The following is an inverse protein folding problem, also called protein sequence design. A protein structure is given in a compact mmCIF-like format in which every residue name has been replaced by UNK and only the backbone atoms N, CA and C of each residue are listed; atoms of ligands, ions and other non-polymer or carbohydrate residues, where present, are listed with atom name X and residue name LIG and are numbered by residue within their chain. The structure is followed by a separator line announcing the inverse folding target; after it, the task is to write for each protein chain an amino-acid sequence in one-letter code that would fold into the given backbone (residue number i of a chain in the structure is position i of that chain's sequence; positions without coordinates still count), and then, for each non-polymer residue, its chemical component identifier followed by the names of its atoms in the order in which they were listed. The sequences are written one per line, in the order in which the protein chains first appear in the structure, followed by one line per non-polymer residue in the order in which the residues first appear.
data_IF_664206364957
#
_entry.id   IF_664206364957
#
_cell.length_a   1.000
_cell.length_b   1.000
_cell.length_c   1.000
_cell.angle_alpha   90.00
_cell.angle_beta   90.00
_cell.angle_gamma   90.00
#
_symmetry.space_group_name_H-M   'P 1'
#
loop_
_entity.id
_entity.type
_entity.pdbx_description
1 polymer ?
#
# COMPACT_ATOMS: atom_id res chain seq x y z
N UNK A 1 12.12 7.84 -7.77
CA UNK A 1 10.90 6.64 -8.80
C UNK A 1 11.31 6.61 -10.35
N UNK A 2 11.65 5.95 -10.92
CA UNK A 2 12.06 5.97 -12.32
C UNK A 2 10.75 6.59 -13.22
N UNK A 3 9.06 6.36 -12.93
CA UNK A 3 8.00 6.59 -12.96
C UNK A 3 7.31 7.26 -12.12
N UNK A 4 5.71 8.17 -13.07
CA UNK A 4 4.61 8.23 -12.34
C UNK A 4 3.97 7.06 -12.23
N UNK A 5 3.80 6.30 -13.49
CA UNK A 5 2.94 4.64 -13.31
C UNK A 5 3.62 3.88 -12.19
N UNK A 6 4.55 3.63 -11.31
CA UNK A 6 5.21 2.98 -10.65
C UNK A 6 4.38 3.41 -8.75
N UNK A 7 3.81 4.73 -9.03
CA UNK A 7 3.04 4.92 -7.76
C UNK A 7 1.91 4.06 -7.94
N UNK A 8 1.30 3.78 -8.44
CA UNK A 8 -0.13 2.52 -8.45
C UNK A 8 0.61 1.10 -8.22
N UNK A 9 1.92 0.95 -8.42
CA UNK A 9 2.84 -0.50 -8.09
C UNK A 9 2.91 -0.22 -6.74
N UNK A 10 3.27 0.58 -6.17
CA UNK A 10 3.83 1.10 -4.58
C UNK A 10 2.69 1.16 -3.85
N UNK A 11 1.74 1.85 -4.44
CA UNK A 11 0.73 1.84 -3.59
C UNK A 11 -0.33 0.37 -3.74
N UNK A 12 -0.26 -0.49 -4.32
CA UNK A 12 -0.77 -1.77 -4.33
C UNK A 12 -0.10 -2.78 -3.67
N UNK A 13 1.17 -2.87 -3.67
CA UNK A 13 2.08 -3.35 -2.82
C UNK A 13 2.20 -3.19 -1.32
N UNK A 14 1.48 -1.62 -0.76
CA UNK A 14 2.14 -1.01 0.65
C UNK A 14 0.64 -1.57 0.70
N UNK A 15 -1.07 -1.43 -0.19
CA UNK A 15 -2.15 -1.80 0.45
C UNK A 15 -2.05 -3.13 0.83
N UNK A 16 -1.03 -4.42 -0.13
CA UNK A 16 -1.02 -5.72 -0.02
C UNK A 16 -0.24 -5.67 1.17
N UNK A 17 0.65 -5.22 2.33
CA UNK A 17 1.12 -5.32 3.20
C UNK A 17 2.57 -6.05 2.26
N UNK A 18 3.00 -6.26 1.23
CA UNK A 18 4.02 -6.66 0.26
C UNK A 18 5.11 -6.60 0.92
N UNK A 19 6.45 -6.78 0.95
CA UNK A 19 7.61 -6.59 1.65
C UNK A 19 8.24 -5.86 0.75
N UNK A 20 8.78 -4.13 1.06
CA UNK A 20 9.20 -3.58 0.24
C UNK A 20 10.29 -2.54 1.06
N UNK A 21 11.51 -2.12 -0.09
CA UNK A 21 12.66 -1.25 0.33
C UNK A 21 12.59 -0.32 -0.53
N UNK A 22 12.64 1.27 -0.02
CA UNK A 22 12.52 2.53 0.03
C UNK A 22 14.21 2.80 -0.33
N UNK A 23 15.03 2.72 -1.56
CA UNK A 23 16.53 3.07 -1.35
C UNK A 23 16.33 4.93 -1.70
N UNK A 24 16.72 5.51 -0.89
CA UNK A 24 17.23 6.77 -1.15
C UNK A 24 19.20 7.54 -0.84
N UNK A 25 18.86 8.91 -1.45
CA UNK A 25 20.21 9.80 -0.99
C UNK A 25 20.50 10.13 0.14
N UNK A 26 19.59 10.46 1.32
CA UNK A 26 19.47 11.09 2.08
C UNK A 26 18.10 10.15 3.20
N UNK A 27 18.27 10.11 4.72
CA UNK A 27 17.62 9.92 5.49
C UNK A 27 16.32 10.61 5.86
N UNK A 28 16.49 11.76 5.40
CA UNK A 28 15.15 12.62 5.42
C UNK A 28 14.21 11.93 4.18
N UNK A 29 14.51 12.28 2.62
CA UNK A 29 13.85 12.21 1.74
C UNK A 29 13.83 10.28 1.71
N UNK A 30 14.30 9.63 2.69
CA UNK A 30 13.72 8.38 2.54
C UNK A 30 12.25 8.24 3.79
N UNK A 31 12.62 8.76 5.20
CA UNK A 31 11.94 8.99 5.63
C UNK A 31 10.21 9.57 5.62
N UNK A 32 10.28 10.65 4.90
CA UNK A 32 9.32 11.44 3.86
C UNK A 32 8.35 10.41 3.30
N UNK A 33 9.04 10.30 2.24
CA UNK A 33 8.52 9.25 0.99
C UNK A 33 8.25 7.91 2.09
N UNK A 34 8.72 7.45 2.99
CA UNK A 34 7.51 6.09 3.94
C UNK A 34 6.69 6.33 4.63
N UNK A 35 6.82 7.69 4.96
CA UNK A 35 5.06 8.43 5.88
C UNK A 35 4.30 8.76 4.67
N UNK A 36 4.79 9.00 3.08
CA UNK A 36 3.85 9.38 2.44
C UNK A 36 3.03 8.06 1.96
N UNK A 37 3.92 7.07 1.77
CA UNK A 37 3.66 5.71 1.40
C UNK A 37 2.01 5.33 2.46
N UNK A 38 2.72 5.54 3.48
CA UNK A 38 1.75 4.86 4.50
C UNK A 38 0.55 5.83 4.51
N UNK A 39 0.43 7.12 4.56
CA UNK A 39 -0.53 7.91 4.37
C UNK A 39 -1.29 7.87 3.22
N UNK A 40 -0.53 7.13 2.04
CA UNK A 40 -1.29 7.15 0.64
C UNK A 40 -2.49 5.63 0.49
N UNK A 41 -2.74 5.01 1.51
CA UNK A 41 -3.35 3.66 1.76
C UNK A 41 -4.33 4.14 2.63
N UNK A 42 -4.23 5.31 3.18
CA UNK A 42 -5.18 5.49 4.52
C UNK A 42 -7.29 5.42 3.65
N UNK A 43 -8.15 5.14 4.22
CA UNK A 43 -8.21 4.67 5.98
C UNK A 43 -7.76 3.27 6.15
N UNK A 44 -6.89 2.19 5.53
CA UNK A 44 -6.92 1.27 5.71
C UNK A 44 -5.07 1.41 6.69
N UNK A 45 -5.15 1.23 8.02
CA UNK A 45 -3.83 1.17 8.85
C UNK A 45 -2.72 0.11 7.69
N UNK A 46 -1.56 0.21 7.94
CA UNK A 46 -0.25 -0.43 7.69
C UNK A 46 0.00 -1.55 8.93
N UNK A 47 -0.28 -2.86 8.31
CA UNK A 47 0.09 -3.61 9.03
C UNK A 47 0.90 -4.48 8.99
N UNK A 48 2.33 -4.09 8.08
CA UNK A 48 3.69 -4.45 8.27
C UNK A 48 4.70 -3.92 9.55
N UNK A 49 5.69 -4.13 9.51
CA UNK A 49 6.74 -3.80 10.19
C UNK A 49 7.38 -2.50 9.28
N UNK A 50 6.81 -1.12 9.79
CA UNK A 50 7.38 0.05 8.78
C UNK A 50 8.51 1.05 9.74
N UNK A 51 10.04 0.48 8.91
CA UNK A 51 10.95 1.61 9.56
C UNK A 51 11.57 2.78 8.55
N UNK A 52 10.88 3.78 9.10
CA UNK A 52 11.02 5.12 8.17
C UNK A 52 12.75 5.34 7.65
N UNK A 53 13.14 4.82 8.62
CA UNK A 53 14.99 4.93 7.86
C UNK A 53 15.60 3.36 8.80
N UNK A 54 16.28 2.80 8.11
CA UNK A 54 16.99 1.68 8.55
C UNK A 54 18.58 1.97 8.85
N UNK A 55 19.36 1.69 9.70
CA UNK A 55 20.66 1.76 10.12
C UNK A 55 21.27 0.37 10.05
N UNK A 56 22.40 0.34 10.23
CA UNK A 56 23.28 -0.85 10.52
C UNK A 56 23.17 -1.74 11.18
N UNK A 57 22.90 -1.01 12.37
CA UNK A 57 23.15 -1.84 13.94
C UNK A 57 21.51 -1.68 14.34
N UNK A 58 20.89 -2.02 13.22
CA UNK A 58 18.84 -2.37 14.01
C UNK A 58 19.20 -3.28 14.09
N UNK A 59 18.37 -3.40 15.14
CA UNK A 59 17.66 -5.12 15.76
C UNK A 59 16.87 -5.58 14.55
N UNK A 60 16.35 -5.07 13.39
CA UNK A 60 15.41 -5.81 12.53
C UNK A 60 16.33 -6.86 11.54
N UNK A 61 17.55 -6.55 12.31
CA UNK A 61 18.21 -8.00 11.51
C UNK A 61 18.78 -8.93 12.56
N UNK A 62 18.42 -8.45 13.83
CA UNK A 62 18.39 -9.62 14.74
C UNK A 62 17.35 -10.24 15.13
N UNK A 63 15.90 -9.81 15.03
CA UNK A 63 14.74 -10.50 14.82
C UNK A 63 14.77 -11.53 14.22
N UNK A 64 15.05 -11.62 13.01
CA UNK A 64 14.89 -12.25 11.98
C UNK A 64 15.43 -14.17 12.66
N UNK A 65 17.00 -13.87 13.84
CA UNK A 65 17.26 -14.50 14.08
C UNK A 65 16.47 -15.49 15.37
N UNK A 66 15.46 -15.14 16.23
CA UNK A 66 14.65 -15.38 16.97
C UNK A 66 13.51 -16.85 16.56
N UNK A 67 13.88 -16.98 15.25
CA UNK A 67 13.10 -18.18 14.85
C UNK A 67 11.33 -17.74 14.58
N UNK A 68 11.07 -16.24 14.57
CA UNK A 68 9.52 -16.34 14.33
C UNK A 68 9.76 -15.89 12.72
N UNK A 69 8.82 -16.33 12.62
CA UNK A 69 8.58 -15.91 10.80
C UNK A 69 8.72 -14.42 10.52
N UNK A 70 9.36 -14.10 9.58
CA UNK A 70 9.91 -12.35 9.26
C UNK A 70 8.65 -11.90 9.09
N UNK A 71 8.11 -11.06 9.67
CA UNK A 71 7.58 -9.12 9.46
C UNK A 71 7.03 -9.38 7.67
N UNK A 72 6.26 -9.25 7.36
CA UNK A 72 6.20 -8.19 6.08
C UNK A 72 6.89 -6.86 6.36
N UNK A 73 7.45 -5.74 5.97
CA UNK A 73 8.53 -4.62 5.94
C UNK A 73 8.20 -3.70 5.07
N UNK A 74 7.87 -2.14 5.57
CA UNK A 74 8.58 -1.23 4.50
C UNK A 74 9.52 -0.90 5.28
N UNK A 75 10.77 -0.80 4.83
CA UNK A 75 12.13 -0.09 5.11
C UNK A 75 12.42 1.30 4.16
N UNK A 76 13.59 1.93 4.74
CA UNK A 76 14.02 2.73 4.73
C UNK A 76 15.34 2.91 4.47
N UNK A 77 16.06 2.57 3.43
CA UNK A 77 17.90 2.45 3.54
C UNK A 77 18.10 3.42 2.68
N UNK A 78 19.71 4.02 2.71
CA UNK A 78 20.45 4.93 1.94
C UNK A 78 21.82 4.30 1.42
N UNK A 79 21.91 3.35 2.02
CA UNK A 79 22.99 2.61 1.90
C UNK A 79 22.33 0.76 0.43
N UNK A 80 23.40 0.47 -0.39
CA UNK A 80 23.27 -0.56 -0.86
C UNK A 80 24.07 -1.24 -0.79
N UNK A 81 24.51 -1.38 0.71
CA UNK A 81 25.15 -2.99 1.49
C UNK A 81 24.13 -3.23 2.40
N UNK A 82 22.88 -2.07 2.98
CA UNK A 82 22.26 -2.99 3.90
C UNK A 82 21.01 -2.85 2.63
N UNK A 83 20.51 -2.31 1.31
CA UNK A 83 19.98 -3.54 0.33
C UNK A 83 20.36 -5.08 0.46
N UNK A 84 21.56 -5.29 0.17
CA UNK A 84 22.51 -6.59 0.30
C UNK A 84 21.44 -7.65 1.31
N UNK A 85 21.99 -7.42 2.45
CA UNK A 85 21.36 -7.59 3.68
C UNK A 85 20.02 -8.16 4.00
N UNK A 86 19.26 -7.12 3.50
CA UNK A 86 17.91 -7.08 3.09
C UNK A 86 17.41 -8.67 2.45
N UNK A 87 18.01 -8.11 1.27
CA UNK A 87 18.04 -9.39 0.43
C UNK A 87 18.10 -11.00 0.96
N UNK A 88 19.72 -10.59 1.28
CA UNK A 88 20.10 -12.43 1.98
C UNK A 88 19.12 -13.17 3.00
N UNK A 89 18.76 -11.99 3.79
CA UNK A 89 17.73 -11.83 4.79
C UNK A 89 16.53 -12.75 4.45
N UNK A 90 16.33 -11.83 3.23
CA UNK A 90 14.70 -12.50 2.52
C UNK A 90 14.61 -13.84 1.98
N UNK A 91 15.82 -13.91 1.17
CA UNK A 91 15.81 -15.47 0.79
C UNK A 91 16.18 -16.20 1.28
N UNK A 92 17.28 -16.12 2.89
CA UNK A 92 17.22 -17.25 3.97
C UNK A 92 15.87 -17.54 4.75
N UNK A 93 14.62 -16.62 4.19
CA UNK A 93 14.03 -16.84 5.02
C UNK A 93 12.84 -17.39 4.30
N UNK A 94 13.42 -17.99 2.78
CA UNK A 94 12.32 -18.20 1.65
C UNK A 94 10.98 -17.65 1.29
N UNK A 95 11.56 -16.07 1.39
CA UNK A 95 10.38 -15.37 0.82
C UNK A 95 10.87 -14.92 -1.05
N UNK A 96 9.59 -13.76 -0.95
CA UNK A 96 9.95 -13.25 -2.14
C UNK A 96 10.63 -12.42 -1.98
N UNK A 97 11.46 -11.97 -3.02
CA UNK A 97 12.18 -10.58 -3.02
C UNK A 97 11.25 -9.36 -2.70
N UNK A 98 11.61 -8.29 -1.92
CA UNK A 98 11.07 -7.12 -2.13
C UNK A 98 10.74 -6.36 -3.07
N UNK A 99 10.08 -5.11 -3.00
CA UNK A 99 9.76 -4.08 -4.18
C UNK A 99 10.83 -3.43 -4.07
N UNK A 100 11.93 -3.38 -4.52
CA UNK A 100 12.98 -2.17 -4.36
C UNK A 100 11.88 -0.09 -5.06
N UNK A 101 12.41 0.61 -4.15
CA UNK A 101 11.68 1.64 -4.53
C UNK A 101 13.07 2.73 -5.20
N UNK A 102 13.56 2.64 -5.86
CA UNK A 102 14.88 3.60 -6.14
C UNK A 102 14.39 5.00 -6.25
N UNK A 103 14.85 5.62 -5.14
CA UNK A 103 14.56 7.12 -5.37
C UNK A 103 15.76 8.31 -5.54
N UNK A 104 15.80 8.19 -7.37
CA UNK A 104 16.53 9.68 -7.64
C UNK A 104 16.46 11.29 -7.18
N UNK A 105 17.46 11.55 -6.81
CA UNK A 105 17.13 13.29 -7.31
C UNK A 105 17.10 13.61 -8.54
N UNK A 106 16.15 14.04 -8.88
CA UNK A 106 15.81 14.75 -10.43
C UNK A 106 15.78 16.29 -10.34
N UNK A 107 16.68 16.69 -10.65
CA UNK A 107 16.31 18.12 -11.59
C UNK A 107 15.17 18.45 -12.50
N UNK A 108 14.91 17.05 -12.76
CA UNK A 108 13.46 17.08 -14.32
C UNK A 108 12.23 16.60 -13.21
N UNK A 109 11.35 17.00 -14.03
CA UNK A 109 10.02 16.44 -13.59
C UNK A 109 10.19 14.88 -14.15
N UNK A 110 9.22 14.10 -13.34
CA UNK A 110 9.28 12.27 -13.14
C UNK A 110 8.05 12.10 -14.23
N UNK A 111 9.13 11.42 -15.23
CA UNK A 111 8.31 11.00 -16.75
C UNK A 111 6.95 10.10 -16.17
N UNK A 112 5.69 9.84 -17.10
CA UNK A 112 4.59 9.36 -16.80
C UNK A 112 4.96 7.81 -17.65
N UNK A 113 6.26 7.40 -17.72
CA UNK A 113 6.63 6.17 -18.09
C UNK A 113 8.42 6.36 -18.00
N UNK A 114 8.61 5.38 -17.78
CA UNK A 114 9.91 5.07 -17.78
C UNK A 114 10.53 5.20 -19.15
N UNK A 115 11.81 5.88 -19.30
CA UNK A 115 12.60 5.84 -20.80
C UNK A 115 13.12 4.48 -20.83
N UNK A 116 12.86 3.67 -22.18
CA UNK A 116 13.37 2.17 -22.43
C UNK A 116 14.76 1.68 -21.79
N UNK A 117 15.48 2.99 -21.51
CA UNK A 117 17.24 2.92 -20.85
C UNK A 117 17.24 2.79 -19.35
N UNK A 118 16.19 2.90 -18.67
CA UNK A 118 16.38 2.81 -17.11
C UNK A 118 15.82 2.17 -16.28
N UNK A 119 15.58 0.53 -16.89
CA UNK A 119 14.34 0.01 -16.39
C UNK A 119 15.92 -1.38 -15.85
N UNK A 120 16.83 -1.66 -16.49
CA UNK A 120 18.18 -2.39 -16.02
C UNK A 120 19.05 -1.51 -15.74
N UNK A 121 19.37 -0.95 -16.83
CA UNK A 121 20.92 -0.24 -16.78
C UNK A 121 21.27 0.27 -15.65
N UNK A 122 20.85 1.39 -14.99
CA UNK A 122 20.85 2.46 -13.67
C UNK A 122 20.97 1.51 -12.06
N UNK A 123 19.41 0.74 -12.18
CA UNK A 123 19.32 0.30 -11.04
C UNK A 123 20.31 -0.71 -10.56
N UNK A 124 21.02 -1.63 -11.82
CA UNK A 124 21.76 -2.38 -11.59
C UNK A 124 23.78 -2.14 -11.85
N UNK A 125 23.65 -0.78 -12.54
CA UNK A 125 24.95 -0.25 -12.29
C UNK A 125 25.77 0.64 -11.11
N UNK A 126 24.92 0.85 -10.10
CA UNK A 126 24.88 1.60 -8.94
C UNK A 126 24.85 0.94 -7.50
N UNK A 127 24.08 -0.43 -7.89
CA UNK A 127 24.16 -1.07 -6.84
C UNK A 127 25.48 -2.41 -6.48
N UNK A 128 26.51 -2.55 -5.33
CA UNK A 128 27.53 -2.88 -5.98
C UNK A 128 27.43 -4.78 -5.91
N UNK A 129 28.07 -5.15 -6.55
CA UNK A 129 28.46 -6.33 -6.88
C UNK A 129 27.18 -7.42 -8.02
N UNK A 130 26.33 -6.15 -9.10
CA UNK A 130 25.09 -6.67 -9.94
C UNK A 130 24.06 -7.49 -9.21
N UNK A 131 23.84 -6.73 -7.96
CA UNK A 131 22.88 -7.23 -7.25
C UNK A 131 21.48 -7.01 -8.19
N UNK A 132 21.06 -8.35 -8.88
CA UNK A 132 19.73 -7.81 -10.05
C UNK A 132 18.56 -7.95 -9.02
N UNK A 133 17.64 -6.77 -8.78
CA UNK A 133 16.61 -6.55 -8.01
C UNK A 133 15.48 -7.22 -9.21
N UNK A 134 14.91 -8.52 -8.90
CA UNK A 134 14.42 -9.16 -10.04
C UNK A 134 12.90 -8.79 -9.44
N UNK A 135 12.52 -7.47 -8.68
CA UNK A 135 11.12 -7.42 -8.17
C UNK A 135 10.33 -7.41 -9.27
N UNK A 136 9.53 -8.90 -9.98
CA UNK A 136 8.25 -9.18 -10.62
C UNK A 136 7.12 -9.17 -9.52
N UNK A 137 6.77 -8.03 -9.17
CA UNK A 137 5.60 -8.22 -8.44
C UNK A 137 4.53 -7.40 -9.53
N UNK A 138 4.01 -8.87 -9.85
CA UNK A 138 2.62 -8.74 -10.60
C UNK A 138 1.03 -7.93 -9.75
N UNK A 139 0.71 -7.17 -10.69
CA UNK A 139 0.24 -6.11 -10.57
C UNK A 139 -1.48 -5.80 -10.84
N UNK A 140 -2.47 -5.73 -10.47
CA UNK A 140 -3.72 -5.75 -10.29
C UNK A 140 -4.36 -4.84 -10.77
N UNK A 141 -4.32 -3.60 -10.38
CA UNK A 141 -5.05 -2.11 -10.40
C UNK A 141 -4.60 -1.41 -11.73
N UNK A 142 -5.58 -0.86 -12.42
CA UNK A 142 -5.59 -0.06 -13.36
C UNK A 142 -5.32 1.10 -13.29
N UNK A 143 -4.19 1.10 -14.46
CA UNK A 143 -3.31 3.24 -13.90
C UNK A 143 -4.23 3.95 -14.54
N UNK A 144 -4.33 4.72 -13.52
CA UNK A 144 -5.47 5.94 -14.31
C UNK A 144 -3.87 6.62 -15.21
N UNK A 145 -4.33 6.81 -16.60
CA UNK A 145 -3.82 7.69 -17.44
C UNK A 145 -3.90 9.13 -17.32
N UNK A 146 -5.19 9.79 -17.12
CA UNK A 146 -5.69 10.71 -17.00
C UNK A 146 -5.22 11.51 -15.61
N UNK A 147 -5.70 10.85 -14.46
CA UNK A 147 -4.99 11.16 -13.36
C UNK A 147 -3.45 11.51 -13.83
N UNK A 148 -2.77 10.58 -13.89
CA UNK A 148 -1.09 10.49 -14.48
C UNK A 148 -0.53 11.90 -15.21
N UNK A 149 -1.15 12.33 -15.90
CA UNK A 149 -1.23 13.35 -17.35
C UNK A 149 -1.49 14.06 -16.16
N UNK A 150 -2.00 14.70 -16.00
CA UNK A 150 -2.50 15.97 -14.78
C UNK A 150 -1.43 16.03 -13.40
N UNK A 151 -0.80 14.87 -13.45
CA UNK A 151 0.28 15.17 -12.67
C UNK A 151 1.46 15.07 -13.19
N UNK A 152 1.64 14.92 -14.37
CA UNK A 152 2.78 15.37 -15.33
C UNK A 152 2.73 16.73 -15.96
N UNK A 153 1.49 17.12 -15.98
CA UNK A 153 1.34 18.57 -16.02
C UNK A 153 1.59 19.74 -15.20
N UNK A 154 1.44 19.17 -13.87
CA UNK A 154 1.63 19.76 -12.76
C UNK A 154 2.74 20.04 -12.10
N UNK A 155 3.91 18.70 -12.39
CA UNK A 155 5.31 19.11 -12.32
C UNK A 155 5.80 19.69 -13.48
N UNK A 156 5.59 20.53 -14.52
CA UNK A 156 6.12 20.90 -15.47
C UNK A 156 5.66 22.73 -15.53
N UNK A 157 4.44 22.59 -14.78
CA UNK A 157 3.37 23.71 -14.56
C UNK A 157 4.65 24.83 -13.06
N UNK A 158 5.13 25.85 -13.63
CA UNK A 158 5.84 26.83 -12.88
C UNK A 158 4.49 27.44 -11.81
N UNK A 159 4.07 28.00 -12.69
CA UNK A 159 2.70 28.07 -11.51
C UNK A 159 1.84 27.54 -10.37
N UNK A 160 2.25 26.35 -10.65
CA UNK A 160 1.58 25.32 -9.62
C UNK A 160 2.39 25.20 -8.19
N UNK A 161 1.70 25.52 -7.16
CA UNK A 161 2.52 25.40 -5.84
C UNK A 161 2.13 24.21 -5.74
N UNK A 162 3.84 24.04 -5.06
CA UNK A 162 4.90 22.39 -4.98
C UNK A 162 3.33 21.77 -4.15
N UNK A 163 3.41 22.45 -3.08
CA UNK A 163 2.25 22.41 -1.85
C UNK A 163 0.90 21.41 -2.28
N UNK A 164 0.07 21.94 -3.60
CA UNK A 164 -0.73 21.08 -4.20
C UNK A 164 -0.27 20.00 -4.54
N UNK A 165 0.40 19.20 -5.30
CA UNK A 165 0.64 18.19 -5.70
C UNK A 165 0.29 16.84 -4.50
N UNK A 166 0.63 17.02 -3.29
CA UNK A 166 0.58 15.98 -2.54
C UNK A 166 -1.24 16.10 -1.98
N UNK A 167 -1.65 17.52 -2.27
CA UNK A 167 -3.47 16.94 -1.53
C UNK A 167 -3.92 16.08 -3.00
N UNK A 168 -2.94 16.88 -4.64
CA UNK A 168 -3.89 16.45 -5.08
C UNK A 168 -3.61 14.46 -5.49
N UNK A 169 -2.85 14.37 -5.05
CA UNK A 169 -2.58 12.64 -5.19
C UNK A 169 -2.77 11.95 -4.19
N UNK A 170 -2.84 12.20 -2.87
CA UNK A 170 -4.01 11.89 -1.76
C UNK A 170 -4.57 11.79 -2.02
N UNK A 171 -5.78 12.66 -2.56
CA UNK A 171 -7.31 13.02 -2.89
C UNK A 171 -7.80 11.55 -3.82
N UNK A 172 -6.85 11.81 -4.79
CA UNK A 172 -6.76 10.01 -5.63
C UNK A 172 -6.96 8.81 -5.33
N UNK A 173 -5.82 8.71 -4.37
CA UNK A 173 -5.56 7.49 -3.69
C UNK A 173 -6.74 6.91 -2.75
N UNK A 174 -6.89 8.26 -2.06
CA UNK A 174 -8.14 8.09 -1.07
C UNK A 174 -9.50 7.19 -1.73
N UNK A 175 -9.74 8.51 -2.61
CA UNK A 175 -10.87 7.78 -3.56
C UNK A 175 -10.44 6.53 -4.20
N UNK A 176 -9.25 5.64 -5.06
CA UNK A 176 -9.29 4.77 -5.14
C UNK A 176 -9.42 3.20 -3.94
N UNK A 177 -9.23 3.61 -2.65
CA UNK A 177 -8.70 2.74 -1.50
C UNK A 177 -10.65 2.72 -1.34
N UNK A 178 -11.19 3.82 -1.41
CA UNK A 178 -12.59 3.93 -0.83
C UNK A 178 -13.47 2.92 -2.47
N UNK A 179 -13.34 2.97 -3.05
CA UNK A 179 -13.83 2.37 -4.09
C UNK A 179 -13.56 0.85 -4.05
N UNK A 180 -12.01 0.26 -3.22
CA UNK A 180 -11.47 -0.72 -3.80
C UNK A 180 -12.03 -1.15 -2.04
N UNK A 181 -12.47 -0.85 -1.21
CA UNK A 181 -12.89 -0.96 0.03
C UNK A 181 -14.91 -1.04 -0.22
N UNK A 182 -15.22 -0.44 -0.99
CA UNK A 182 -16.76 -0.78 -0.86
C UNK A 182 -17.57 -1.96 -1.07
N UNK A 183 -16.81 -2.95 -1.80
CA UNK A 183 -17.17 -4.18 -1.86
C UNK A 183 -16.95 -5.34 -0.41
N UNK A 184 -16.40 -4.74 0.15
CA UNK A 184 -15.77 -5.36 1.52
C UNK A 184 -17.03 -4.64 2.22
N UNK A 185 -17.12 -3.37 2.47
CA UNK A 185 -18.41 -2.90 3.07
C UNK A 185 -19.36 -3.19 3.36
N UNK A 186 -19.63 -3.34 2.09
CA UNK A 186 -20.78 -4.14 1.97
C UNK A 186 -21.65 -5.40 1.97
N UNK A 187 -20.18 -6.50 2.07
CA UNK A 187 -20.55 -7.98 2.23
C UNK A 187 -20.88 -7.94 4.05
N UNK A 188 -19.51 -6.82 4.64
CA UNK A 188 -19.61 -6.90 5.71
C UNK A 188 -21.34 -5.95 6.46
N UNK A 189 -21.67 -5.32 6.33
CA UNK A 189 -22.20 -4.99 6.74
C UNK A 189 -23.59 -5.97 6.30
N UNK A 190 -24.01 -6.66 5.43
CA UNK A 190 -24.92 -7.58 5.03
C UNK A 190 -24.87 -8.53 6.01
N UNK A 191 -23.71 -9.15 6.54
CA UNK A 191 -23.84 -10.14 7.22
C UNK A 191 -24.03 -9.83 9.24
N UNK A 192 -23.96 -7.63 9.41
CA UNK A 192 -23.95 -7.65 10.53
C UNK A 192 -25.47 -7.65 10.43
N UNK A 193 -26.04 -7.04 9.59
CA UNK A 193 -27.97 -7.21 9.37
C UNK A 193 -28.23 -8.73 9.98
N UNK A 194 -27.42 -10.00 9.63
CA UNK A 194 -28.21 -10.66 9.79
C UNK A 194 -27.75 -11.04 11.39
N UNK A 195 -26.65 -10.85 11.81
CA UNK A 195 -26.42 -11.26 13.20
C UNK A 195 -27.10 -10.47 14.47
N UNK A 196 -27.44 -9.23 13.50
CA UNK A 196 -28.47 -8.61 14.81
C UNK A 196 -29.47 -9.01 15.01
N UNK A 197 -30.21 -9.93 13.93
CA UNK A 197 -31.68 -10.48 14.56
C UNK A 197 -31.54 -11.43 15.45
N UNK A 198 -30.24 -11.76 16.09
CA UNK A 198 -30.14 -12.73 17.09
C UNK A 198 -29.92 -12.42 18.88
N UNK A 199 -30.85 -12.92 19.67
CA UNK A 199 -30.82 -12.49 20.53
C UNK A 199 -29.34 -12.44 21.01
N UNK A 200 -28.88 -11.16 21.72
CA UNK A 200 -27.32 -11.45 22.31
C UNK A 200 -26.60 -10.66 22.05
N UNK A 201 -26.74 -9.98 20.72
CA UNK A 201 -26.30 -8.68 20.36
C UNK A 201 -24.41 -8.33 20.16
N UNK A 202 -23.56 -9.46 20.04
CA UNK A 202 -22.31 -9.20 20.05
C UNK A 202 -22.07 -8.61 18.71
N UNK A 203 -21.49 -8.22 18.05
CA UNK A 203 -20.91 -7.83 16.81
C UNK A 203 -19.77 -8.16 16.43
N UNK A 204 -20.03 -9.76 16.31
CA UNK A 204 -19.23 -10.81 16.01
C UNK A 204 -19.17 -10.75 14.60
N UNK A 205 -18.08 -10.05 13.48
CA UNK A 205 -17.43 -10.18 12.27
C UNK A 205 -17.19 -11.41 12.21
N UNK A 206 -16.93 -12.41 12.87
CA UNK A 206 -16.34 -13.39 13.51
C UNK A 206 -16.15 -14.84 12.69
N UNK A 207 -16.87 -14.48 11.07
CA UNK A 207 -16.81 -15.08 9.91
C UNK A 207 -16.53 -14.53 8.75
N UNK A 208 -15.56 -13.44 8.76
CA UNK A 208 -15.17 -13.24 7.43
C UNK A 208 -14.89 -14.58 6.39
N UNK A 209 -15.92 -14.85 5.55
CA UNK A 209 -15.52 -15.97 4.48
C UNK A 209 -15.20 -15.64 3.12
N UNK A 210 -13.50 -15.58 3.10
CA UNK A 210 -13.51 -15.33 1.54
C UNK A 210 -14.03 -15.90 0.39
N UNK A 211 -14.47 -17.57 0.64
CA UNK A 211 -14.97 -18.12 -0.17
C UNK A 211 -16.46 -16.98 -0.72
N UNK A 212 -17.94 -17.12 0.52
CA UNK A 212 -18.52 -15.93 -0.04
C UNK A 212 -18.70 -14.62 0.04
N UNK A 213 -17.68 -14.24 0.50
CA UNK A 213 -16.99 -12.60 -0.18
C UNK A 213 -17.21 -12.87 -1.52
N UNK A 214 -16.55 -13.66 -2.14
CA UNK A 214 -15.68 -13.75 -3.48
C UNK A 214 -16.99 -13.76 -4.62
N UNK A 215 -18.64 -14.83 -4.15
CA UNK A 215 -19.70 -14.72 -4.59
C UNK A 215 -20.22 -13.80 -4.15
N UNK A 216 -20.12 -12.95 -3.34
CA UNK A 216 -21.08 -11.44 -2.97
C UNK A 216 -20.35 -10.92 -4.29
N UNK A 217 -19.30 -10.50 -4.25
CA UNK A 217 -18.10 -10.07 -5.87
C UNK A 217 -18.56 -10.29 -6.82
N UNK A 218 -18.98 -11.11 -6.93
CA UNK A 218 -19.32 -11.67 -8.62
C UNK A 218 -21.13 -10.80 -9.01
N UNK A 219 -21.79 -11.32 -7.82
CA UNK A 219 -23.12 -10.59 -8.01
C UNK A 219 -23.14 -9.29 -8.06
N UNK A 220 -22.14 -8.96 -7.15
CA UNK A 220 -22.53 -7.00 -7.05
C UNK A 220 -20.76 -6.43 -7.80
N UNK A 221 -21.18 -5.67 -8.23
CA UNK A 221 -20.22 -4.58 -9.80
C UNK A 221 -19.19 -3.99 -8.17
N UNK A 222 -18.14 -4.19 -8.45
CA UNK A 222 -16.75 -3.53 -7.79
C UNK A 222 -16.89 -2.24 -8.42
N UNK A 223 -16.43 -0.91 -7.99
CA UNK A 223 -15.83 0.10 -8.91
C UNK A 223 -14.92 0.20 -8.63
N UNK A 224 -13.88 -0.80 -8.14
CA UNK A 224 -12.42 -0.60 -8.52
C UNK A 224 -11.97 -0.52 -9.99
N UNK A 225 -10.87 -0.23 -10.69
CA UNK A 225 -10.79 -0.70 -11.77
C UNK A 225 -9.56 -1.42 -11.68
N UNK A 226 -9.65 -2.62 -12.34
CA UNK A 226 -8.62 -3.34 -12.61
C UNK A 226 -7.84 -4.20 -14.37
N UNK A 227 -6.87 -4.61 -13.91
CA UNK A 227 -5.92 -4.77 -15.17
C UNK A 227 -7.11 -5.93 -16.11
N UNK A 228 -6.89 -5.51 -17.55
CA UNK A 228 -7.09 -6.54 -18.30
C UNK A 228 -7.96 -5.96 -19.38
N UNK A 229 -7.25 -6.43 -20.86
CA UNK A 229 -7.75 -6.03 -21.88
C UNK A 229 -9.51 -6.72 -22.23
N UNK A 230 -9.71 -7.71 -21.71
CA UNK A 230 -11.19 -8.29 -21.55
C UNK A 230 -11.69 -8.56 -20.40
N UNK A 231 -12.81 -8.15 -20.72
CA UNK A 231 -14.00 -8.50 -19.39
C UNK A 231 -13.76 -9.65 -17.80
N UNK A 232 -13.25 -10.91 -19.06
CA UNK A 232 -12.56 -12.20 -18.46
C UNK A 232 -10.40 -11.59 -17.82
N UNK A 233 -10.64 -10.76 -18.33
CA UNK A 233 -9.02 -10.77 -17.64
C UNK A 233 -8.86 -9.56 -16.47
N UNK A 234 -10.10 -8.75 -16.22
CA UNK A 234 -10.23 -7.65 -15.63
C UNK A 234 -10.78 -8.58 -14.32
N UNK A 235 -11.80 -9.36 -14.66
CA UNK A 235 -12.42 -10.29 -13.37
C UNK A 235 -11.64 -11.50 -12.71
N UNK A 236 -10.30 -11.50 -13.39
CA UNK A 236 -9.62 -12.74 -13.12
C UNK A 236 -8.16 -11.69 -12.07
N UNK A 237 -8.10 -10.27 -12.42
CA UNK A 237 -7.07 -9.69 -12.02
C UNK A 237 -7.73 -8.87 -10.62
N UNK A 238 -9.36 -8.58 -10.91
CA UNK A 238 -9.77 -8.16 -9.42
C UNK A 238 -9.86 -9.58 -8.45
N UNK A 239 -10.47 -10.43 -9.51
CA UNK A 239 -10.45 -11.93 -7.78
C UNK A 239 -9.33 -11.75 -7.37
N UNK A 240 -8.43 -12.07 -8.30
CA UNK A 240 -6.51 -12.03 -7.49
C UNK A 240 -6.34 -10.51 -6.00
N UNK A 241 -6.71 -9.94 -6.78
CA UNK A 241 -6.08 -8.86 -6.35
C UNK A 241 -7.01 -9.02 -4.47
N UNK A 242 -8.32 -9.05 -4.44
CA UNK A 242 -9.08 -8.92 -3.41
C UNK A 242 -8.55 -10.11 -2.50
N UNK A 243 -8.50 -11.59 -2.87
CA UNK A 243 -7.69 -12.34 -2.47
C UNK A 243 -6.56 -12.22 -1.64
N UNK A 244 -5.79 -11.47 -2.37
CA UNK A 244 -4.26 -11.46 -1.99
C UNK A 244 -4.31 -10.43 -0.51
N UNK A 245 -5.55 -9.32 -0.52
CA UNK A 245 -6.01 -8.55 0.20
C UNK A 245 -6.61 -9.00 1.79
N UNK A 246 -7.42 -10.27 1.15
CA UNK A 246 -8.30 -11.09 2.29
C UNK A 246 -7.29 -11.76 3.37
N UNK A 247 -6.68 -11.92 2.38
CA UNK A 247 -5.09 -12.88 3.11
C UNK A 247 -3.93 -12.44 3.77
N UNK A 248 -3.98 -10.82 3.45
CA UNK A 248 -3.09 -10.24 3.88
C UNK A 248 -3.13 -9.30 5.36
N UNK A 249 -2.17 -9.01 5.68
CA UNK A 249 -2.05 -8.52 6.96
C UNK A 249 -2.55 -7.24 7.48
N UNK A 250 -2.75 -6.24 6.12
CA UNK A 250 -3.96 -5.04 6.02
C UNK A 250 -5.07 -5.40 6.31
N UNK A 251 -5.27 -6.16 5.74
CA UNK A 251 -7.04 -6.72 5.70
C UNK A 251 -7.19 -7.07 7.00
N UNK A 252 -6.71 -7.70 8.25
CA UNK A 252 -6.84 -8.25 9.36
C UNK A 252 -7.02 -6.62 10.08
N UNK A 253 -5.69 -5.98 10.34
CA UNK A 253 -5.52 -4.67 10.69
C UNK A 253 -6.70 -3.84 10.55
N UNK A 254 -7.17 -3.78 8.98
CA UNK A 254 -8.54 -2.59 8.74
C UNK A 254 -9.97 -3.38 9.35
N UNK A 255 -9.55 -4.76 9.40
CA UNK A 255 -11.01 -5.34 10.03
C UNK A 255 -10.96 -5.05 11.78
N UNK A 256 -9.93 -4.72 12.26
CA UNK A 256 -9.88 -4.23 13.86
C UNK A 256 -10.26 -3.23 13.65
N UNK A 257 -9.60 -1.90 13.22
CA UNK A 257 -9.80 -0.73 13.29
C UNK A 257 -11.17 -0.40 13.29
N UNK A 258 -11.75 -1.14 11.92
CA UNK A 258 -13.24 -1.09 11.96
C UNK A 258 -14.25 -1.90 12.92
N UNK A 259 -14.15 -2.54 13.49
CA UNK A 259 -14.77 -3.33 14.56
C UNK A 259 -14.35 -2.59 16.02
N UNK A 260 -13.20 -1.62 16.43
CA UNK A 260 -13.52 -0.36 17.10
C UNK A 260 -14.05 0.57 17.13
N UNK A 261 -14.21 0.95 15.95
CA UNK A 261 -14.46 2.47 15.39
C UNK A 261 -16.36 2.03 15.73
N UNK A 262 -16.97 1.06 15.01
CA UNK A 262 -18.43 0.36 15.51
C UNK A 262 -18.22 0.07 16.73
N UNK A 263 -17.99 -0.54 17.63
CA UNK A 263 -17.70 -1.03 19.20
C UNK A 263 -18.08 0.79 19.61
N UNK A 264 -16.66 1.70 19.34
CA UNK A 264 -17.16 2.84 19.94
C UNK A 264 -18.19 4.04 19.62
N UNK A 265 -18.95 3.49 17.93
CA UNK A 265 -20.23 4.43 17.95
C UNK A 265 -21.39 4.04 18.65
N UNK A 266 -21.53 2.33 18.96
CA UNK A 266 -22.56 1.20 19.43
C UNK A 266 -21.92 1.60 21.04
N UNK A 267 -21.69 2.51 21.58
CA UNK A 267 -21.05 2.37 23.06
C UNK A 267 -21.04 3.98 22.92
N UNK A 268 -21.63 4.95 22.56
CA UNK A 268 -21.81 6.65 22.57
C UNK A 268 -20.85 7.03 22.73
N UNK A 269 -19.83 6.76 22.76
CA UNK A 269 -18.76 7.55 23.06
C UNK A 269 -18.12 8.63 21.78
N UNK A 270 -18.78 8.88 20.58
CA UNK A 270 -18.50 9.89 20.12
C UNK A 270 -19.46 11.41 20.95
N UNK A 271 -18.88 11.59 22.02
CA UNK A 271 -19.00 13.08 22.30
C UNK A 271 -19.03 14.03 21.73
N UNK A 272 -19.99 15.30 21.86
CA UNK A 272 -19.57 16.53 20.92
C UNK A 272 -18.38 17.28 21.50
N UNK A 273 -17.55 17.33 19.96
CA UNK A 273 -16.10 18.41 20.38
C UNK A 273 -16.70 19.71 20.75
N UNK A 274 -16.29 19.53 22.09
CA UNK A 274 -16.52 20.92 22.82
C UNK A 274 -15.36 21.47 22.19
N UNK A 275 -15.75 22.60 21.34
CA UNK A 275 -15.09 23.77 21.10
C UNK A 275 -15.62 24.88 22.13
N UNK A 276 -14.21 24.76 23.34
CA UNK A 276 -13.96 25.69 24.62
C UNK A 276 -13.78 27.20 23.58
N UNK A 277 -15.08 27.54 23.33
CA UNK A 277 -15.04 29.55 23.26
C UNK A 277 -14.41 30.02 24.51
N UNK A 278 -12.75 30.30 24.53
CA UNK A 278 -12.46 30.94 26.09
C UNK A 278 -12.81 32.42 25.58
N UNK A 279 -13.54 33.42 26.68
CA UNK A 279 -13.35 34.92 26.28
C UNK A 279 -12.41 35.35 26.65
#
# INVERSE_FOLDING_TARGET
MPSLTDLYKVFEQVLLCESAVVLAKSPQLCSEFISALVDLIKPAPYAGECRPYLTMQSEFFSASLDGGAPKLFLIGITDPFLLKRVLDMAESAGRAAPLLINLYDTDFPVPLKAPHVHHTSQAEADLPNGVAVRSRQKTYMKVDRLFLKALEDMQTDTTTAIDSIGPFVRRHFATLIAQFLAPLNRYLATRMATSVLSPGGNLQYAHFDETEFMQSLKKHRSSASTKGQTPFARRASRDQLYRKFCRSPSFYSWLDVKLSLEKEASAGLLGPTTLQTVP
#
